data_IF_364848498368
#
_entry.id   IF_364848498368
#
_cell.length_a   1.000
_cell.length_b   1.000
_cell.length_c   1.000
_cell.angle_alpha   90.00
_cell.angle_beta   90.00
_cell.angle_gamma   90.00
#
_symmetry.space_group_name_H-M   'P 1'
#
loop_
_entity.id
_entity.type
_entity.pdbx_description
1 polymer ?
#
# COMPACT_ATOMS: atom_id res chain seq x y z
N UNK A 1 37.42 14.93 11.17
CA UNK A 1 36.60 14.10 10.70
C UNK A 1 36.65 13.89 9.49
N UNK A 2 36.65 13.16 8.32
CA UNK A 2 37.19 12.79 7.44
C UNK A 2 35.67 12.69 6.82
N UNK A 3 35.94 13.61 5.19
CA UNK A 3 35.13 14.23 4.18
C UNK A 3 33.95 13.10 3.66
N UNK A 4 34.20 12.01 4.02
CA UNK A 4 33.65 10.20 3.40
C UNK A 4 33.06 10.19 4.37
N UNK A 5 33.01 10.27 5.80
CA UNK A 5 31.52 10.12 6.65
C UNK A 5 30.67 10.99 6.45
N UNK A 6 31.19 12.27 6.10
CA UNK A 6 29.43 12.95 5.61
C UNK A 6 28.61 12.62 3.88
N UNK A 7 29.69 12.52 3.62
CA UNK A 7 29.06 11.99 2.03
C UNK A 7 28.45 10.73 1.97
N UNK A 8 28.37 9.77 3.07
CA UNK A 8 27.64 8.64 3.44
C UNK A 8 26.47 8.98 4.22
N UNK A 9 26.61 9.63 5.26
CA UNK A 9 25.68 9.82 6.20
C UNK A 9 24.59 10.97 5.73
N UNK A 10 24.20 11.34 5.05
CA UNK A 10 23.62 12.22 4.35
C UNK A 10 22.42 11.67 3.23
N UNK A 11 23.07 10.81 2.22
CA UNK A 11 22.54 9.94 1.38
C UNK A 11 21.39 8.78 2.91
N UNK A 12 22.10 8.60 3.96
CA UNK A 12 21.60 7.64 4.77
C UNK A 12 20.30 8.16 5.07
N UNK A 13 20.52 9.43 5.71
CA UNK A 13 19.55 10.11 6.44
C UNK A 13 18.38 10.42 5.70
N UNK A 14 18.55 10.62 4.27
CA UNK A 14 17.16 10.70 2.90
C UNK A 14 17.24 9.40 3.13
N UNK A 15 17.47 8.65 3.11
CA UNK A 15 16.35 7.35 2.98
C UNK A 15 15.95 6.56 4.19
N UNK A 16 16.63 7.18 5.09
CA UNK A 16 15.98 6.87 6.34
C UNK A 16 14.53 7.41 6.36
N UNK A 17 14.42 9.02 6.14
CA UNK A 17 13.25 10.11 5.73
C UNK A 17 12.41 9.38 4.89
N UNK A 18 12.65 8.92 3.87
CA UNK A 18 12.23 8.51 2.52
C UNK A 18 11.42 7.54 3.15
N UNK A 19 12.28 6.11 3.91
CA UNK A 19 11.32 5.28 4.35
C UNK A 19 10.16 5.20 4.91
N UNK A 20 10.61 6.24 6.23
CA UNK A 20 9.47 6.75 7.14
C UNK A 20 8.71 7.36 6.26
N UNK A 21 8.26 8.10 5.13
CA UNK A 21 7.98 8.50 4.39
C UNK A 21 6.77 7.68 3.23
N UNK A 22 7.56 6.65 3.06
CA UNK A 22 6.91 5.32 2.33
C UNK A 22 5.52 4.48 3.08
N UNK A 23 6.04 4.23 3.79
CA UNK A 23 4.58 3.59 4.35
C UNK A 23 3.42 4.78 5.17
N UNK A 24 3.44 6.01 4.97
CA UNK A 24 2.83 7.03 5.56
C UNK A 24 2.14 7.18 4.05
N UNK A 25 2.11 7.73 3.16
CA UNK A 25 1.68 7.87 1.85
C UNK A 25 0.69 6.31 1.08
N UNK A 26 1.28 5.21 1.25
CA UNK A 26 0.47 4.06 0.78
C UNK A 26 -0.53 4.03 1.49
N UNK A 27 -0.44 4.08 3.02
CA UNK A 27 -1.52 3.77 4.14
C UNK A 27 -2.33 4.98 3.87
N UNK A 28 -1.90 6.27 3.77
CA UNK A 28 -3.30 7.41 3.36
C UNK A 28 -3.77 7.28 2.13
N UNK A 29 -3.49 7.16 1.24
CA UNK A 29 -3.80 6.72 -0.31
C UNK A 29 -4.79 5.66 0.01
N UNK A 30 -4.68 4.37 0.86
CA UNK A 30 -5.76 3.17 1.27
C UNK A 30 -6.71 3.54 1.98
N UNK A 31 -6.34 4.15 3.34
CA UNK A 31 -7.73 4.74 4.12
C UNK A 31 -8.64 5.65 2.56
N UNK A 32 -8.13 6.80 2.08
CA UNK A 32 -8.56 7.61 1.24
C UNK A 32 -10.03 6.77 0.22
N UNK A 33 -9.03 5.67 -0.07
CA UNK A 33 -9.86 4.68 -1.44
C UNK A 33 -10.82 4.17 -0.46
N UNK A 34 -10.67 3.53 0.70
CA UNK A 34 -11.84 2.73 1.39
C UNK A 34 -12.86 3.44 1.64
N UNK A 35 -12.75 4.69 2.47
CA UNK A 35 -14.12 5.75 2.86
C UNK A 35 -14.83 5.97 1.19
N UNK A 36 -14.02 6.37 -0.39
CA UNK A 36 -14.67 6.64 -1.20
C UNK A 36 -15.35 4.90 -1.48
N UNK A 37 -14.94 3.97 -1.53
CA UNK A 37 -15.68 2.93 -1.80
C UNK A 37 -16.87 2.71 -0.87
N UNK A 38 -17.00 2.80 0.40
CA UNK A 38 -17.30 2.93 1.41
C UNK A 38 -18.96 3.49 0.71
N UNK A 39 -18.54 4.96 1.12
CA UNK A 39 -19.67 5.76 0.46
C UNK A 39 -20.07 5.64 -1.05
N UNK A 40 -19.60 5.35 -2.00
CA UNK A 40 -20.42 4.61 -2.85
C UNK A 40 -20.95 3.64 -2.77
N UNK A 41 -20.52 2.56 -2.18
CA UNK A 41 -21.13 1.35 -1.77
C UNK A 41 -22.59 1.60 -0.89
N UNK A 42 -22.79 2.64 -0.29
CA UNK A 42 -23.84 3.29 0.55
C UNK A 42 -24.86 4.17 -0.51
N UNK A 43 -24.03 4.71 -1.82
CA UNK A 43 -25.33 4.86 -2.84
C UNK A 43 -25.92 4.35 -3.68
N UNK A 44 -25.01 2.77 -4.26
CA UNK A 44 -26.02 1.83 -4.72
C UNK A 44 -26.90 0.97 -4.49
N UNK A 45 -27.92 0.83 -5.75
CA UNK A 45 -29.24 0.03 -5.46
C UNK A 45 -28.82 -1.19 -6.34
N UNK A 46 -27.51 -1.13 -7.21
CA UNK A 46 -27.90 -2.46 -7.72
C UNK A 46 -26.76 -3.57 -6.72
N UNK A 47 -27.39 -4.70 -6.72
CA UNK A 47 -27.27 -5.05 -5.57
C UNK A 47 -26.10 -6.36 -6.03
N UNK A 48 -25.65 -6.57 -7.60
CA UNK A 48 -24.12 -6.83 -7.76
C UNK A 48 -23.63 -6.17 -7.68
N UNK A 49 -23.13 -4.59 -8.03
CA UNK A 49 -22.25 -3.74 -7.66
C UNK A 49 -22.19 -3.54 -6.16
N UNK A 50 -23.00 -3.64 -5.34
CA UNK A 50 -23.09 -3.51 -3.80
C UNK A 50 -22.29 -4.47 -2.91
N UNK A 51 -22.20 -6.21 -3.63
CA UNK A 51 -21.24 -7.18 -3.35
C UNK A 51 -19.78 -6.57 -3.81
N UNK A 52 -19.81 -6.02 -5.22
CA UNK A 52 -18.34 -6.12 -5.47
C UNK A 52 -17.80 -4.43 -4.22
N UNK A 53 -18.25 -3.78 -4.28
CA UNK A 53 -17.89 -2.64 -3.43
C UNK A 53 -17.84 -3.94 -1.74
N UNK A 54 -18.36 -4.14 -1.41
CA UNK A 54 -18.40 -4.76 -0.11
C UNK A 54 -17.18 -5.83 -0.31
N UNK A 55 -16.67 -6.61 -1.06
CA UNK A 55 -15.67 -7.41 -1.28
C UNK A 55 -14.43 -6.18 -1.80
N UNK A 56 -14.62 -5.18 -2.40
CA UNK A 56 -13.22 -4.41 -2.18
C UNK A 56 -13.08 -3.87 -1.07
N UNK A 57 -14.26 -3.45 0.14
CA UNK A 57 -13.85 -2.78 1.68
C UNK A 57 -13.11 -4.11 2.27
N UNK A 58 -13.47 -5.37 2.30
CA UNK A 58 -12.92 -6.27 2.41
C UNK A 58 -11.24 -6.35 2.25
N UNK A 59 -10.98 -6.35 0.97
CA UNK A 59 -9.75 -6.60 0.39
C UNK A 59 -8.39 -4.92 0.52
N UNK A 60 -9.49 -4.10 0.96
CA UNK A 60 -8.84 -3.32 1.42
C UNK A 60 -8.41 -2.86 2.89
N UNK A 61 -9.80 -3.50 3.37
CA UNK A 61 -9.33 -3.68 5.10
C UNK A 61 -8.04 -4.29 5.34
N UNK A 62 -8.14 -5.67 4.36
CA UNK A 62 -6.85 -6.71 4.19
C UNK A 62 -5.34 -5.96 4.44
N UNK A 63 -5.75 -4.74 3.94
CA UNK A 63 -4.12 -4.29 3.26
C UNK A 63 -4.11 -3.22 4.24
N UNK A 64 -5.12 -2.29 5.05
CA UNK A 64 -4.79 -1.27 5.97
C UNK A 64 -4.48 -1.83 6.98
N UNK A 65 -5.40 -3.00 7.79
CA UNK A 65 -5.03 -3.35 9.06
C UNK A 65 -4.20 -4.13 9.14
N UNK A 66 -3.89 -5.28 8.46
CA UNK A 66 -2.97 -5.99 8.53
C UNK A 66 -1.56 -6.16 8.03
N UNK A 67 -2.26 -5.77 6.50
CA UNK A 67 -0.37 -5.88 5.59
C UNK A 67 0.35 -4.66 5.80
N UNK A 68 0.06 -3.43 5.50
CA UNK A 68 0.33 -2.51 5.71
C UNK A 68 1.39 -2.24 7.35
N UNK A 69 0.72 -2.31 7.88
CA UNK A 69 1.05 -2.62 9.54
C UNK A 69 2.36 -3.61 9.82
N UNK A 70 1.61 -4.86 9.43
CA UNK A 70 2.56 -5.87 9.57
C UNK A 70 4.28 -5.67 8.92
N UNK A 71 4.45 -4.98 7.63
CA UNK A 71 5.48 -4.79 6.65
C UNK A 71 6.18 -3.67 7.65
N UNK A 72 5.54 -3.01 8.17
CA UNK A 72 6.36 -1.88 8.96
C UNK A 72 6.70 -2.16 10.10
N UNK A 73 5.90 -3.00 11.03
CA UNK A 73 7.14 -3.89 11.80
C UNK A 73 7.94 -4.70 11.89
N UNK A 74 7.49 -4.88 10.68
CA UNK A 74 8.98 -5.91 9.97
C UNK A 74 9.70 -5.20 9.89
N UNK A 75 9.87 -4.15 8.73
CA UNK A 75 11.00 -3.01 8.85
C UNK A 75 11.35 -2.47 9.85
N UNK A 76 10.86 -2.64 11.09
CA UNK A 76 11.53 -1.64 12.02
C UNK A 76 12.30 -2.59 12.68
N UNK A 77 11.88 -4.01 12.58
CA UNK A 77 12.68 -5.42 12.95
C UNK A 77 13.92 -5.50 12.35
N UNK A 78 13.80 -4.78 11.13
CA UNK A 78 15.25 -5.49 10.09
C UNK A 78 14.49 -6.74 9.38
N UNK A 79 13.67 -7.38 9.85
CA UNK A 79 12.89 -8.28 9.12
C UNK A 79 12.58 -8.44 7.48
N UNK A 80 13.51 -8.36 6.81
CA UNK A 80 13.05 -7.64 5.06
C UNK A 80 12.86 -8.52 4.36
N UNK A 81 12.58 -9.98 4.74
CA UNK A 81 12.10 -11.41 4.34
C UNK A 81 10.42 -10.94 4.28
N UNK A 82 10.14 -10.61 5.70
CA UNK A 82 8.90 -10.44 6.13
C UNK A 82 8.14 -9.04 5.21
N UNK A 83 8.97 -8.14 5.51
CA UNK A 83 8.15 -6.66 5.18
C UNK A 83 8.49 -6.83 3.75
N UNK A 84 8.95 -6.98 3.05
CA UNK A 84 9.00 -7.20 1.67
C UNK A 84 8.12 -7.93 0.82
N UNK A 85 7.74 -8.83 1.72
CA UNK A 85 6.62 -10.32 1.29
C UNK A 85 5.25 -9.31 1.68
N UNK A 86 5.00 -9.08 2.82
CA UNK A 86 3.97 -8.33 3.22
C UNK A 86 3.37 -7.17 2.10
N UNK A 87 4.42 -5.92 2.10
CA UNK A 87 4.44 -5.23 1.31
C UNK A 87 3.72 -5.07 -0.70
N UNK A 88 4.87 -6.67 -0.73
CA UNK A 88 4.19 -7.18 -2.33
C UNK A 88 2.80 -7.55 -2.15
N UNK A 89 2.41 -8.05 -0.93
CA UNK A 89 0.99 -8.79 -1.07
C UNK A 89 0.03 -7.79 -1.21
N UNK A 90 -0.25 -6.55 -0.74
CA UNK A 90 -1.49 -5.65 -1.21
C UNK A 90 -1.64 -5.82 -2.30
N UNK A 91 -0.75 -5.49 -3.10
CA UNK A 91 -0.91 -5.40 -5.01
C UNK A 91 -2.63 -6.62 -5.46
N UNK A 92 -2.37 -8.19 -5.10
CA UNK A 92 -3.59 -8.96 -5.59
C UNK A 92 -4.44 -8.45 -4.66
N UNK A 93 -4.37 -8.22 -3.36
CA UNK A 93 -6.04 -7.29 -2.63
C UNK A 93 -6.57 -6.20 -3.45
N UNK A 94 -5.37 -5.35 -3.81
CA UNK A 94 -6.02 -3.93 -5.04
C UNK A 94 -6.64 -4.35 -6.15
N UNK A 95 -5.57 -5.32 -7.03
CA UNK A 95 -6.04 -6.34 -8.04
C UNK A 95 -7.47 -6.68 -8.11
N UNK A 96 -7.57 -7.57 -7.09
CA UNK A 96 -8.88 -8.65 -6.85
C UNK A 96 -10.25 -7.20 -6.42
N UNK A 97 -9.82 -6.36 -6.32
CA UNK A 97 -11.07 -5.25 -6.10
C UNK A 97 -11.51 -4.92 -7.37
N UNK A 98 -10.06 -4.03 -8.10
CA UNK A 98 -10.51 -3.29 -9.65
C UNK A 98 -11.12 -4.74 -10.71
N UNK A 99 -10.65 -6.09 -10.83
CA UNK A 99 -11.42 -6.42 -11.67
C UNK A 99 -12.78 -7.37 -11.12
N UNK A 100 -13.10 -6.78 -10.28
CA UNK A 100 -14.33 -6.97 -10.17
C UNK A 100 -15.61 -6.71 -10.70
N UNK A 101 -15.07 -5.34 -11.64
CA UNK A 101 -15.88 -4.50 -12.36
C UNK A 101 -15.57 -4.15 -13.94
N UNK A 102 -16.85 -4.28 -14.51
CA UNK A 102 -16.29 -4.67 -16.48
C UNK A 102 -15.82 -3.25 -16.99
N UNK A 103 -16.61 -1.77 -16.21
CA UNK A 103 -15.71 -0.56 -16.73
C UNK A 103 -14.96 0.01 -15.51
N UNK A 104 -13.96 0.40 -15.92
CA UNK A 104 -13.46 1.80 -14.76
C UNK A 104 -14.52 2.52 -13.75
N UNK A 105 -14.04 2.23 -12.86
CA UNK A 105 -14.61 2.82 -11.75
C UNK A 105 -14.09 4.04 -11.08
N UNK A 106 -14.92 4.99 -10.26
CA UNK A 106 -14.09 6.09 -9.52
C UNK A 106 -12.76 6.06 -8.87
N UNK A 107 -12.30 5.05 -8.85
CA UNK A 107 -11.45 4.71 -7.76
C UNK A 107 -10.32 3.91 -8.16
N UNK A 108 -10.34 3.50 -9.36
CA UNK A 108 -9.47 2.74 -10.00
C UNK A 108 -8.10 2.64 -10.59
N UNK A 109 -8.22 4.34 -10.49
CA UNK A 109 -6.71 5.45 -10.71
C UNK A 109 -6.31 5.33 -9.53
N UNK A 110 -6.64 5.39 -8.10
CA UNK A 110 -6.16 5.21 -7.02
C UNK A 110 -5.69 3.48 -6.82
N UNK A 111 -6.66 2.73 -6.97
CA UNK A 111 -6.07 1.27 -7.02
C UNK A 111 -5.16 1.28 -7.65
N UNK A 112 -4.44 1.46 -8.80
CA UNK A 112 -3.34 1.34 -9.81
C UNK A 112 -2.29 2.06 -8.89
N UNK A 113 -2.47 3.14 -8.17
CA UNK A 113 -1.72 3.74 -7.57
C UNK A 113 -1.35 3.08 -6.57
N UNK A 114 -2.23 2.67 -5.16
CA UNK A 114 -1.91 1.74 -4.38
C UNK A 114 -0.89 0.75 -4.31
N UNK A 115 -1.42 0.07 -5.87
CA UNK A 115 -0.63 -1.12 -6.32
C UNK A 115 0.97 -1.04 -6.37
N UNK A 116 1.10 -0.18 -7.47
CA UNK A 116 2.31 0.37 -7.75
C UNK A 116 3.36 1.05 -7.08
N UNK A 117 2.88 1.66 -6.26
CA UNK A 117 3.49 2.24 -4.27
C UNK A 117 3.87 0.68 -4.00
N UNK A 118 2.56 0.06 -3.85
CA UNK A 118 3.31 -1.40 -2.65
C UNK A 118 4.23 -2.07 -3.24
N UNK A 119 4.43 -2.58 -4.55
CA UNK A 119 5.27 -3.16 -5.14
C UNK A 119 6.51 -2.36 -5.47
N UNK A 120 6.76 -0.88 -5.81
CA UNK A 120 8.07 -0.14 -5.80
C UNK A 120 8.56 -0.39 -4.03
N UNK A 121 7.69 0.00 -2.75
CA UNK A 121 7.68 -0.73 -1.47
C UNK A 121 8.77 -1.63 -1.35
N UNK A 122 7.94 -3.11 -1.75
CA UNK A 122 8.56 -4.35 -1.80
C UNK A 122 9.93 -4.12 -2.51
N UNK A 123 9.73 -3.59 -3.35
CA UNK A 123 11.24 -3.61 -4.44
C UNK A 123 12.49 -2.80 -3.57
N UNK A 124 12.15 -1.71 -3.15
CA UNK A 124 13.00 -1.34 -2.26
C UNK A 124 13.83 -1.84 -0.81
N UNK A 125 12.65 -2.24 -0.63
CA UNK A 125 12.60 -3.33 1.16
C UNK A 125 13.65 -4.55 0.49
N UNK A 126 13.93 -5.13 -0.36
CA UNK A 126 14.46 -6.27 -1.39
C UNK A 126 16.02 -5.69 -1.57
N UNK A 127 15.97 -4.56 -1.35
CA UNK A 127 17.70 -3.91 -1.61
C UNK A 127 18.31 -3.93 -0.48
N UNK A 128 17.06 -3.92 1.20
CA UNK A 128 17.90 -4.00 2.44
C UNK A 128 18.55 -5.23 2.68
N UNK A 129 18.04 -6.56 1.88
CA UNK A 129 18.01 -7.86 2.35
C UNK A 129 17.11 -8.37 2.67
#
# INVERSE_FOLDING_TARGET
MNKIMSQILFPLLLVSLILGSLAIPSLSISIEKEDLIQQTCKKTRDPDLSRFYGSCIEDYGTSVDRLLPEAAKALGSKDYITAKSDAAAVAPYIDACDQQFAEKTPFSDGNKLVRDLSLVASSIIALLG
#
